data_IF_848674816159
#
_entry.id   IF_848674816159
#
_cell.length_a   1.000
_cell.length_b   1.000
_cell.length_c   1.000
_cell.angle_alpha   90.00
_cell.angle_beta   90.00
_cell.angle_gamma   90.00
#
_symmetry.space_group_name_H-M   'P 1'
#
loop_
_entity.id
_entity.type
_entity.pdbx_description
1 polymer ?
#
# COMPACT_ATOMS: atom_id res chain seq x y z
N UNK A 1 25.33 23.03 -24.86
CA UNK A 1 24.59 21.77 -24.26
C UNK A 1 24.53 22.17 -22.79
N UNK A 2 23.50 22.44 -22.18
CA UNK A 2 23.94 22.66 -20.44
C UNK A 2 23.98 21.40 -19.64
N UNK A 3 24.45 21.36 -18.72
CA UNK A 3 24.80 19.41 -17.86
C UNK A 3 23.48 19.36 -16.85
N UNK A 4 22.31 20.24 -16.51
CA UNK A 4 21.59 20.54 -16.60
C UNK A 4 20.18 19.35 -17.29
N UNK A 5 19.96 19.91 -18.66
CA UNK A 5 19.23 19.32 -19.62
C UNK A 5 19.96 17.42 -19.96
N UNK A 6 21.45 17.34 -19.44
CA UNK A 6 22.00 15.83 -19.75
C UNK A 6 21.19 15.14 -18.08
N UNK A 7 20.55 15.45 -16.86
CA UNK A 7 20.50 15.27 -15.88
C UNK A 7 18.78 14.81 -15.78
N UNK A 8 17.83 15.72 -16.67
CA UNK A 8 16.96 15.57 -16.66
C UNK A 8 16.51 14.11 -17.62
N UNK A 9 17.16 14.15 -18.79
CA UNK A 9 17.19 12.93 -19.66
C UNK A 9 17.83 11.62 -19.02
N UNK A 10 19.17 12.02 -18.61
CA UNK A 10 18.93 10.89 -17.86
C UNK A 10 17.93 10.35 -16.64
N UNK A 11 17.64 11.32 -15.67
CA UNK A 11 16.39 10.90 -14.60
C UNK A 11 15.36 10.51 -15.43
N UNK A 12 14.89 10.97 -16.95
CA UNK A 12 13.81 10.13 -17.68
C UNK A 12 14.29 9.15 -18.21
N UNK A 13 15.36 9.02 -18.31
CA UNK A 13 15.72 7.67 -18.94
C UNK A 13 16.18 6.49 -18.28
N UNK A 14 16.68 6.78 -17.08
CA UNK A 14 16.49 5.84 -15.64
C UNK A 14 15.14 5.37 -15.26
N UNK A 15 13.88 6.50 -15.56
CA UNK A 15 12.62 5.77 -15.57
C UNK A 15 11.93 4.81 -16.92
N UNK A 16 12.79 4.98 -17.75
CA UNK A 16 12.66 4.16 -18.71
C UNK A 16 13.45 2.35 -19.49
N UNK A 17 14.90 2.36 -18.84
CA UNK A 17 15.48 1.97 -18.68
C UNK A 17 16.23 0.55 -17.84
N UNK A 18 15.48 0.39 -16.71
CA UNK A 18 15.19 -0.26 -15.80
C UNK A 18 14.05 -1.27 -15.62
N UNK A 19 14.04 -1.77 -16.40
CA UNK A 19 13.09 -3.25 -15.82
C UNK A 19 14.01 -4.15 -15.71
N UNK A 20 14.48 -4.51 -14.44
CA UNK A 20 15.26 -5.84 -14.00
C UNK A 20 14.50 -6.95 -14.51
N UNK A 21 14.98 -7.56 -15.47
CA UNK A 21 14.40 -8.96 -15.92
C UNK A 21 14.60 -9.57 -14.34
N UNK A 22 13.51 -10.34 -14.33
CA UNK A 22 13.28 -11.50 -13.39
C UNK A 22 13.17 -10.10 -11.92
N UNK A 23 12.75 -9.73 -11.15
CA UNK A 23 11.99 -9.82 -10.06
C UNK A 23 10.49 -9.75 -10.38
N UNK A 24 9.86 -10.26 -10.83
CA UNK A 24 8.01 -10.77 -11.01
C UNK A 24 8.08 -10.87 -9.58
N UNK A 25 8.41 -9.69 -8.37
CA UNK A 25 7.71 -10.18 -7.22
C UNK A 25 6.24 -11.13 -6.90
N UNK A 26 5.83 -12.16 -6.71
CA UNK A 26 4.36 -12.98 -7.38
C UNK A 26 3.54 -11.93 -6.67
N UNK A 27 2.61 -11.49 -7.32
CA UNK A 27 1.34 -10.28 -7.30
C UNK A 27 0.82 -11.22 -6.33
N UNK A 28 0.57 -10.31 -5.05
CA UNK A 28 -0.20 -10.65 -4.04
C UNK A 28 -1.90 -11.05 -4.46
N UNK A 29 -2.26 -12.40 -3.59
CA UNK A 29 -3.73 -13.29 -3.98
C UNK A 29 -4.88 -11.71 -3.59
N UNK A 30 -5.65 -11.74 -4.51
CA UNK A 30 -6.79 -10.55 -3.81
C UNK A 30 -7.38 -10.71 -2.40
N UNK A 31 -7.36 -9.24 -1.38
CA UNK A 31 -7.79 -9.41 -0.65
C UNK A 31 -9.10 -9.55 -0.65
N UNK A 32 -9.74 -10.21 0.27
CA UNK A 32 -11.17 -10.57 0.50
C UNK A 32 -11.70 -10.39 2.24
N UNK A 33 -11.46 -9.44 2.97
CA UNK A 33 -11.71 -9.20 4.00
C UNK A 33 -11.03 -9.92 5.30
N UNK A 34 -10.30 -10.86 4.70
CA UNK A 34 -9.52 -11.85 6.18
C UNK A 34 -7.81 -11.46 5.96
N UNK A 35 -6.84 -11.38 7.01
CA UNK A 35 -5.77 -11.15 7.08
C UNK A 35 -5.17 -10.07 6.33
N UNK A 36 -6.01 -9.05 6.64
CA UNK A 36 -5.23 -7.85 6.12
C UNK A 36 -4.01 -7.81 6.71
N UNK A 37 -3.40 -7.48 7.54
CA UNK A 37 -2.05 -7.63 7.95
C UNK A 37 -1.44 -8.35 7.23
N UNK A 38 -1.35 -9.72 6.37
CA UNK A 38 -0.46 -10.04 5.46
C UNK A 38 -0.63 -9.69 4.36
N UNK A 39 -1.55 -9.52 3.80
CA UNK A 39 -1.73 -9.27 2.59
C UNK A 39 -1.51 -7.53 2.40
N UNK A 40 -1.73 -6.28 3.09
CA UNK A 40 -1.36 -5.79 3.60
C UNK A 40 0.54 -5.58 3.16
N UNK A 41 1.31 -6.28 4.02
CA UNK A 41 2.58 -6.42 3.76
C UNK A 41 3.25 -6.89 2.25
N UNK A 42 2.33 -7.88 2.08
CA UNK A 42 2.84 -8.66 0.64
C UNK A 42 2.70 -7.30 -0.42
N UNK A 43 1.60 -6.30 -0.41
CA UNK A 43 1.06 -5.18 -1.14
C UNK A 43 2.23 -4.59 -1.28
N UNK A 44 2.62 -3.91 -0.01
CA UNK A 44 4.05 -3.23 -0.11
C UNK A 44 4.97 -3.34 -0.35
N UNK A 45 5.59 -4.25 -0.15
CA UNK A 45 6.56 -5.33 -0.65
C UNK A 45 6.52 -5.36 -2.27
N UNK A 46 5.05 -5.80 -2.63
CA UNK A 46 5.42 -5.50 -4.13
C UNK A 46 5.03 -4.34 -5.20
N UNK A 47 4.58 -3.11 -4.08
CA UNK A 47 4.37 -1.62 -4.83
C UNK A 47 6.20 -1.37 -4.74
N UNK A 48 6.67 -1.93 -3.45
CA UNK A 48 8.50 -1.50 -3.31
C UNK A 48 8.83 -2.17 -4.93
N UNK A 49 8.94 -3.03 -4.98
CA UNK A 49 9.72 -4.31 -6.01
C UNK A 49 9.51 -3.63 -7.51
N UNK A 50 8.05 -2.52 -7.56
CA UNK A 50 7.88 -1.80 -8.45
C UNK A 50 8.24 -0.22 -8.68
N UNK A 51 8.95 0.06 -7.45
CA UNK A 51 9.22 1.30 -7.39
C UNK A 51 8.09 2.81 -7.14
N UNK A 52 7.12 2.09 -6.98
CA UNK A 52 5.43 2.76 -6.36
C UNK A 52 5.65 3.03 -4.87
N UNK A 53 5.92 2.25 -4.07
CA UNK A 53 5.65 2.22 -2.97
C UNK A 53 5.53 4.02 -2.02
N UNK A 54 6.39 5.26 -2.83
CA UNK A 54 6.51 6.11 -2.20
C UNK A 54 5.35 7.43 -2.32
N UNK A 55 4.20 6.67 -2.77
CA UNK A 55 3.27 7.56 -3.65
C UNK A 55 1.81 6.80 -2.59
N UNK A 56 2.56 6.11 -1.37
CA UNK A 56 1.74 5.65 -0.47
C UNK A 56 1.60 6.62 0.44
N UNK A 57 2.88 7.71 1.01
CA UNK A 57 2.83 7.93 1.75
C UNK A 57 3.65 9.41 1.19
N UNK A 58 4.38 9.93 0.32
CA UNK A 58 4.60 11.48 -0.36
C UNK A 58 3.49 12.44 -0.99
N UNK A 59 3.67 13.45 -0.98
CA UNK A 59 2.57 14.34 -1.41
C UNK A 59 3.16 14.78 -2.73
N UNK A 60 1.89 15.34 -3.65
CA UNK A 60 2.75 15.60 -5.03
C UNK A 60 3.54 16.86 -5.09
N UNK A 61 4.59 16.74 -5.74
CA UNK A 61 5.76 17.68 -5.70
C UNK A 61 5.26 19.36 -5.54
N UNK A 62 5.58 19.68 -4.74
CA UNK A 62 5.40 21.62 -4.98
C UNK A 62 6.76 22.16 -5.62
N UNK A 63 6.06 22.74 -6.69
CA UNK A 63 6.65 23.03 -7.83
C UNK A 63 7.42 24.22 -7.32
N UNK A 64 8.53 24.58 -7.48
CA UNK A 64 9.37 25.85 -6.98
C UNK A 64 9.43 27.13 -8.25
N UNK A 65 9.20 28.05 -7.47
CA UNK A 65 9.35 29.25 -8.44
C UNK A 65 10.37 29.51 -9.43
N UNK A 66 11.75 28.65 -9.28
CA UNK A 66 12.84 28.72 -10.29
C UNK A 66 12.78 27.88 -11.15
N UNK A 67 11.81 26.83 -11.42
CA UNK A 67 11.24 26.30 -12.67
C UNK A 67 10.54 26.55 -13.82
N UNK A 68 11.02 26.07 -14.92
CA UNK A 68 10.17 26.57 -15.91
C UNK A 68 9.00 25.71 -15.87
N UNK A 69 7.71 26.67 -16.89
CA UNK A 69 6.28 25.84 -16.86
C UNK A 69 6.63 25.28 -17.52
N UNK A 70 6.91 24.43 -18.02
CA UNK A 70 7.62 23.20 -19.37
C UNK A 70 7.84 21.93 -17.97
N UNK A 71 8.63 22.33 -17.45
CA UNK A 71 9.29 21.66 -16.17
C UNK A 71 8.36 21.21 -15.11
N UNK A 72 7.48 22.16 -14.90
CA UNK A 72 6.57 21.94 -13.56
C UNK A 72 5.50 21.41 -14.17
N UNK A 73 4.99 21.56 -15.50
CA UNK A 73 3.59 19.98 -16.13
C UNK A 73 5.04 18.48 -15.89
N UNK A 74 5.79 18.40 -16.65
CA UNK A 74 6.25 17.36 -16.68
C UNK A 74 6.48 16.47 -15.33
N UNK A 75 6.87 17.24 -14.08
CA UNK A 75 7.44 16.94 -13.16
C UNK A 75 5.58 16.38 -12.50
N UNK A 76 4.29 17.06 -12.79
CA UNK A 76 3.14 17.10 -12.53
C UNK A 76 2.52 15.62 -13.09
N UNK A 77 2.77 15.69 -14.47
CA UNK A 77 2.26 14.38 -15.33
C UNK A 77 3.23 13.19 -15.03
N UNK A 78 4.41 12.87 -14.84
CA UNK A 78 4.67 12.52 -13.91
C UNK A 78 4.14 11.64 -12.61
N UNK A 79 4.19 12.68 -12.00
CA UNK A 79 3.66 12.07 -10.75
C UNK A 79 2.34 11.22 -10.85
N UNK A 80 1.45 12.56 -11.36
CA UNK A 80 0.17 11.89 -11.53
C UNK A 80 0.34 10.29 -12.18
N UNK A 81 1.05 10.19 -13.35
CA UNK A 81 1.01 8.82 -13.77
C UNK A 81 1.34 7.66 -12.84
N UNK A 82 2.43 7.66 -11.55
CA UNK A 82 3.05 6.78 -10.83
C UNK A 82 1.93 6.80 -9.91
N UNK A 83 1.27 7.79 -9.25
CA UNK A 83 0.24 8.08 -8.49
C UNK A 83 -1.20 6.87 -8.68
N UNK A 84 -1.30 7.86 -10.21
CA UNK A 84 -2.58 6.12 -10.86
C UNK A 84 -2.53 4.72 -11.02
N UNK A 85 -0.87 4.56 -11.58
CA UNK A 85 -0.40 3.04 -11.59
C UNK A 85 -0.72 2.27 -10.08
N UNK A 86 -0.11 3.51 -8.63
CA UNK A 86 0.51 2.44 -7.95
C UNK A 86 -1.46 2.37 -6.94
N UNK A 87 -2.43 3.02 -6.70
CA UNK A 87 -3.87 2.93 -7.07
C UNK A 87 -4.40 1.51 -7.68
N UNK A 88 -3.72 1.79 -8.84
CA UNK A 88 -4.59 0.38 -9.81
C UNK A 88 -3.91 -0.66 -9.68
N UNK A 89 -3.01 -0.58 -8.90
CA UNK A 89 -1.68 -1.96 -8.45
C UNK A 89 -2.94 -2.63 -6.94
N UNK A 90 -2.78 -1.36 -6.28
CA UNK A 90 -3.83 -1.60 -5.13
C UNK A 90 -5.14 -2.18 -4.78
N UNK A 91 -5.94 -1.52 -5.78
CA UNK A 91 -7.55 -1.76 -6.35
C UNK A 91 -7.27 -3.02 -6.99
N UNK A 92 -6.34 -3.52 -7.84
CA UNK A 92 -6.05 -4.87 -8.91
C UNK A 92 -6.17 -6.10 -7.75
N UNK A 93 -5.65 -5.56 -6.34
CA UNK A 93 -5.17 -6.59 -5.61
C UNK A 93 -6.09 -6.86 -4.23
N UNK A 94 -7.42 -6.09 -4.58
CA UNK A 94 -8.45 -6.45 -3.63
C UNK A 94 -9.69 -7.19 -4.89
N UNK A 95 -10.54 -8.01 -3.68
CA UNK A 95 -11.82 -8.86 -4.56
C UNK A 95 -12.56 -7.64 -4.86
N UNK A 96 -13.70 -8.22 -6.06
CA UNK A 96 -14.31 -6.98 -6.51
C UNK A 96 -15.40 -6.49 -5.45
N UNK A 97 -15.92 -6.69 -4.38
CA UNK A 97 -16.75 -6.00 -3.57
C UNK A 97 -16.27 -4.71 -3.20
N UNK A 98 -14.96 -4.97 -2.45
CA UNK A 98 -14.09 -4.02 -2.12
C UNK A 98 -13.83 -2.85 -3.57
N UNK A 99 -13.07 -3.31 -4.05
CA UNK A 99 -12.65 -2.93 -5.46
C UNK A 99 -13.69 -1.84 -5.66
N UNK A 100 -14.94 -2.26 -6.01
CA UNK A 100 -15.81 -0.85 -6.01
C UNK A 100 -16.29 -0.07 -4.93
N UNK A 101 -15.87 -0.53 -3.71
CA UNK A 101 -16.10 0.58 -2.91
C UNK A 101 -15.17 1.73 -2.71
N UNK A 102 -13.38 1.07 -2.82
CA UNK A 102 -12.38 1.88 -2.90
C UNK A 102 -12.29 2.25 -4.00
N UNK A 103 -13.07 2.25 -5.20
CA UNK A 103 -12.65 2.47 -6.58
C UNK A 103 -12.63 4.48 -6.68
N UNK A 104 -13.70 4.47 -5.91
CA UNK A 104 -13.41 6.36 -5.71
C UNK A 104 -12.47 6.86 -5.13
N UNK A 105 -11.35 6.73 -5.07
CA UNK A 105 -10.14 7.04 -3.85
C UNK A 105 -9.25 7.97 -4.76
N UNK A 106 -9.49 9.26 -4.72
CA UNK A 106 -8.34 9.96 -5.77
C UNK A 106 -7.10 9.60 -6.30
N UNK A 107 -6.65 9.26 -4.81
CA UNK A 107 -5.21 9.12 -4.84
C UNK A 107 -4.83 7.97 -3.94
N UNK A 108 -3.29 7.15 -4.44
CA UNK A 108 -3.07 5.99 -3.97
C UNK A 108 -3.04 5.52 -2.55
N UNK A 109 -2.45 7.35 -1.92
CA UNK A 109 -2.14 7.45 -0.04
C UNK A 109 -3.38 7.18 -0.09
N UNK A 110 -4.82 7.71 -0.14
CA UNK A 110 -5.76 8.27 0.37
C UNK A 110 -6.48 6.50 0.32
N UNK A 111 -6.46 5.75 -1.01
CA UNK A 111 -6.56 5.01 -0.87
C UNK A 111 -6.13 3.34 0.29
N UNK A 112 -4.80 4.01 0.17
CA UNK A 112 -4.07 2.88 1.28
C UNK A 112 -4.47 3.24 2.70
N UNK A 113 -4.81 4.90 3.56
CA UNK A 113 -4.91 5.24 4.30
C UNK A 113 -6.40 4.48 4.77
N UNK A 114 -7.25 4.61 3.92
CA UNK A 114 -8.41 4.22 4.07
C UNK A 114 -8.46 2.86 4.34
N UNK A 115 -7.94 2.00 3.58
CA UNK A 115 -7.96 0.33 3.91
C UNK A 115 -7.14 0.26 5.16
N UNK A 116 -5.78 0.76 5.67
CA UNK A 116 -5.28 0.64 7.08
C UNK A 116 -6.18 1.07 7.98
N UNK A 117 -6.80 2.20 8.20
CA UNK A 117 -7.63 2.48 8.86
C UNK A 117 -9.20 1.74 9.19
N UNK A 118 -9.52 1.02 8.12
CA UNK A 118 -10.93 0.10 8.46
C UNK A 118 -10.31 -1.00 9.04
N UNK A 119 -9.10 -1.71 8.71
CA UNK A 119 -8.83 -2.89 8.75
C UNK A 119 -7.88 -3.28 10.16
N UNK A 120 -7.21 -2.30 10.32
CA UNK A 120 -6.35 -2.18 11.63
C UNK A 120 -6.85 -1.87 12.52
N UNK A 121 -8.28 -1.58 12.66
CA UNK A 121 -8.77 -1.43 13.76
C UNK A 121 -9.71 -2.43 14.16
N UNK A 122 -10.29 -2.82 13.08
CA UNK A 122 -10.77 -4.58 13.22
C UNK A 122 -10.11 -6.08 13.66
N UNK A 123 -8.58 -5.64 13.20
CA UNK A 123 -7.95 -6.84 13.87
C UNK A 123 -7.43 -6.55 15.28
N UNK A 124 -7.29 -5.42 15.91
CA UNK A 124 -7.26 -4.98 17.21
C UNK A 124 -8.29 -5.52 17.90
N UNK A 125 -9.54 -5.38 17.88
CA UNK A 125 -10.66 -5.57 18.23
C UNK A 125 -11.15 -7.01 17.73
N UNK A 126 -10.91 -7.84 17.25
CA UNK A 126 -10.67 -9.64 16.85
C UNK A 126 -9.73 -9.88 18.31
N UNK A 127 -8.97 -9.27 18.13
CA UNK A 127 -7.73 -10.09 18.69
C UNK A 127 -7.95 -9.71 20.55
N UNK A 128 -8.35 -8.75 20.81
CA UNK A 128 -8.69 -8.03 22.41
C UNK A 128 -10.57 -9.24 22.57
N UNK A 129 -10.85 -9.41 21.38
CA UNK A 129 -12.30 -10.52 21.71
C UNK A 129 -11.68 -11.91 21.83
N UNK A 130 -10.47 -12.60 21.11
CA UNK A 130 -9.78 -13.67 20.81
C UNK A 130 -9.32 -14.00 22.57
N UNK A 131 -8.78 -12.39 23.07
CA UNK A 131 -7.59 -13.11 24.44
C UNK A 131 -8.70 -12.75 25.80
N UNK A 132 -10.19 -12.46 25.48
CA UNK A 132 -10.93 -12.31 26.27
C UNK A 132 -11.76 -13.75 26.32
N UNK A 133 -12.24 -14.15 25.15
CA UNK A 133 -12.67 -15.98 25.13
C UNK A 133 -11.51 -16.67 25.41
N UNK A 134 -10.39 -16.66 25.42
CA UNK A 134 -9.02 -17.23 25.78
C UNK A 134 -9.51 -17.75 27.38
N UNK A 135 -9.42 -16.33 27.50
CA UNK A 135 -9.39 -16.39 29.73
C UNK A 135 -10.86 -16.66 30.05
N UNK A 136 -12.01 -15.85 29.11
CA UNK A 136 -13.07 -16.90 29.47
C UNK A 136 -13.65 -18.21 29.72
N UNK A 137 -12.83 -18.82 28.57
CA UNK A 137 -12.76 -20.47 28.55
C UNK A 137 -11.80 -21.26 29.83
N UNK A 138 -10.97 -20.19 29.99
CA UNK A 138 -9.71 -21.46 31.70
C UNK A 138 -10.88 -21.13 32.68
N UNK A 139 -11.10 -19.95 32.92
CA UNK A 139 -12.28 -19.62 34.23
C UNK A 139 -13.34 -20.67 34.21
N UNK A 140 -13.92 -20.87 33.59
CA UNK A 140 -15.54 -21.90 33.52
C UNK A 140 -14.78 -23.48 33.60
N UNK A 141 -13.49 -23.65 33.47
CA UNK A 141 -13.41 -25.26 34.22
C UNK A 141 -12.87 -24.55 35.47
N UNK A 142 -14.15 -25.29 36.63
CA UNK A 142 -14.29 -24.91 38.22
C UNK A 142 -13.05 -25.43 38.61
N UNK A 143 -12.71 -24.55 39.29
CA UNK A 143 -11.08 -24.78 39.72
C UNK A 143 -10.88 -26.32 40.91
N UNK A 144 -12.09 -26.71 41.03
CA UNK A 144 -12.05 -28.00 41.65
C UNK A 144 -12.05 -29.16 41.21
N UNK A 145 -11.88 -29.29 39.79
CA UNK A 145 -11.96 -30.54 38.95
C UNK A 145 -10.28 -30.78 38.88
N UNK A 146 -9.07 -29.85 39.18
CA UNK A 146 -7.98 -29.96 38.97
C UNK A 146 -7.61 -31.37 40.05
N UNK A 147 -7.91 -32.26 39.78
CA UNK A 147 -7.28 -33.12 40.24
C UNK A 147 -5.84 -33.75 39.66
N UNK A 148 -4.97 -32.89 40.86
CA UNK A 148 -3.45 -33.79 40.69
C UNK A 148 -3.07 -34.92 40.12
N UNK A 149 -2.55 -35.50 39.23
CA UNK A 149 -1.72 -36.16 38.63
C UNK A 149 -0.18 -36.01 38.38
#
# INVERSE_FOLDING_TARGET
MTTESANLVTMVVQLHVAQPIAAQGERPEKFSDNDFKRWNQKMLFYLTTLNLARFLSEEAPVVSEGKTDTQKRVAMDAWGYGDFLCRNYILNGLGDTLYNVYSLATTARALWESLEKKYKTEDASLKKFIVESFWSTKWWIPMDQVQEF
#
